data_IF_222418654479
#
_entry.id   IF_222418654479
#
_cell.length_a   1.000
_cell.length_b   1.000
_cell.length_c   1.000
_cell.angle_alpha   90.00
_cell.angle_beta   90.00
_cell.angle_gamma   90.00
#
_symmetry.space_group_name_H-M   'P 1'
#
loop_
_entity.id
_entity.type
_entity.pdbx_description
1 polymer ?
#
# COMPACT_ATOMS: atom_id res chain seq x y z
N UNK A 1 6.29 -11.55 14.62
CA UNK A 1 6.47 -10.81 13.67
C UNK A 1 4.45 -10.77 13.12
N UNK A 2 4.13 -9.42 12.94
CA UNK A 2 2.32 -9.69 12.48
C UNK A 2 2.36 -9.90 10.85
N UNK A 3 1.40 -9.54 10.13
CA UNK A 3 0.95 -10.34 8.75
C UNK A 3 2.07 -8.58 7.73
N UNK A 4 2.21 -7.75 8.06
CA UNK A 4 3.03 -7.15 7.74
C UNK A 4 4.67 -6.96 7.57
N UNK A 5 4.68 -7.67 8.57
CA UNK A 5 6.49 -7.97 8.88
C UNK A 5 6.80 -9.31 7.74
N UNK A 6 5.73 -10.47 7.72
CA UNK A 6 6.18 -11.88 6.84
C UNK A 6 5.97 -11.20 5.57
N UNK A 7 4.70 -10.10 5.00
CA UNK A 7 4.82 -10.05 3.62
C UNK A 7 5.55 -9.03 3.12
N UNK A 8 6.03 -8.24 4.05
CA UNK A 8 7.68 -7.44 3.72
C UNK A 8 8.90 -8.19 3.52
N UNK A 9 9.01 -9.29 4.23
CA UNK A 9 10.05 -10.15 3.69
C UNK A 9 9.35 -11.01 3.11
N UNK A 10 8.75 -11.69 2.73
CA UNK A 10 7.79 -12.77 1.88
C UNK A 10 8.23 -11.76 -0.14
N UNK A 11 8.49 -10.04 0.00
CA UNK A 11 8.13 -9.44 -1.22
C UNK A 11 9.68 -9.02 -1.01
N UNK A 12 10.70 -9.55 -0.13
CA UNK A 12 12.16 -9.19 0.02
C UNK A 12 12.54 -7.79 0.78
N UNK A 13 11.70 -7.37 0.60
CA UNK A 13 11.98 -5.33 1.34
C UNK A 13 12.32 -5.20 2.76
N UNK A 14 11.95 -6.39 3.09
CA UNK A 14 12.15 -6.68 4.75
C UNK A 14 13.18 -7.13 5.29
N UNK A 15 14.10 -5.20 6.21
CA UNK A 15 15.38 -5.17 6.86
C UNK A 15 15.07 -6.24 7.86
N UNK A 16 15.98 -7.02 7.86
CA UNK A 16 15.96 -7.76 9.34
C UNK A 16 16.69 -7.50 10.52
N UNK A 17 17.28 -6.23 10.45
CA UNK A 17 18.43 -5.52 11.55
C UNK A 17 17.38 -5.08 12.11
N UNK A 18 15.93 -4.41 12.19
CA UNK A 18 14.62 -4.01 12.30
C UNK A 18 14.08 -4.81 13.16
N UNK A 19 13.92 -5.94 12.76
CA UNK A 19 12.67 -7.22 13.25
C UNK A 19 12.21 -6.54 14.90
N UNK A 20 13.63 -6.80 15.56
CA UNK A 20 12.89 -6.75 17.10
C UNK A 20 13.04 -4.73 17.23
N UNK A 21 13.41 -4.21 16.35
CA UNK A 21 12.78 -2.75 17.03
C UNK A 21 11.62 -2.39 16.25
N UNK A 22 11.16 -2.26 15.52
CA UNK A 22 9.94 -1.61 14.97
C UNK A 22 9.07 -1.79 13.35
N UNK A 23 9.30 -3.50 13.01
CA UNK A 23 9.20 -3.62 12.10
C UNK A 23 8.74 -3.16 10.87
N UNK A 24 7.87 -3.21 10.16
CA UNK A 24 7.24 -2.59 8.72
C UNK A 24 6.83 -1.37 8.76
N UNK A 25 6.42 -0.95 10.36
CA UNK A 25 5.89 0.26 10.17
C UNK A 25 5.32 1.17 9.11
N UNK A 26 3.15 0.85 9.40
CA UNK A 26 2.70 1.54 8.58
C UNK A 26 2.28 2.74 9.20
N UNK A 27 2.41 3.60 8.06
CA UNK A 27 2.10 5.42 8.30
C UNK A 27 0.65 5.74 7.67
N UNK A 28 0.32 5.63 6.43
CA UNK A 28 -0.27 5.81 6.37
C UNK A 28 -1.49 5.04 5.23
N UNK A 29 -3.14 4.83 5.50
CA UNK A 29 -4.10 3.80 5.02
C UNK A 29 -4.99 4.77 4.11
N UNK A 30 -5.40 4.20 3.42
CA UNK A 30 -6.49 4.79 2.34
C UNK A 30 -7.58 3.34 2.37
N UNK A 31 -9.01 3.68 2.36
CA UNK A 31 -10.20 2.48 2.05
C UNK A 31 -10.61 3.44 0.75
N UNK A 32 -10.90 2.17 -0.09
CA UNK A 32 -11.63 2.99 -1.71
C UNK A 32 -12.04 1.53 -1.67
N UNK A 33 -13.10 2.32 -2.25
CA UNK A 33 -14.33 1.29 -2.90
C UNK A 33 -14.02 0.92 -4.79
N UNK A 34 -13.73 -0.05 -5.32
CA UNK A 34 -13.50 0.03 -6.18
C UNK A 34 -14.31 -1.51 -6.57
N UNK A 35 -15.56 -1.15 -7.19
CA UNK A 35 -16.66 -2.50 -7.83
C UNK A 35 -17.58 -2.30 -6.35
N UNK A 36 -17.55 -3.65 -6.27
CA UNK A 36 -18.35 -3.92 -4.99
C UNK A 36 -17.06 -4.35 -4.09
N UNK A 37 -16.12 -4.22 -4.41
CA UNK A 37 -15.07 -4.69 -3.01
C UNK A 37 -14.81 -2.91 -1.98
N UNK A 38 -13.88 -3.71 -1.22
CA UNK A 38 -13.40 -2.09 -0.24
C UNK A 38 -12.52 -2.53 -0.51
N UNK A 39 -11.57 -2.14 -0.85
CA UNK A 39 -9.76 -2.17 -0.68
C UNK A 39 -9.00 -1.32 0.03
N UNK A 40 -8.10 -1.88 0.99
CA UNK A 40 -7.57 -0.99 1.93
C UNK A 40 -5.97 -0.91 1.47
N UNK A 41 -5.40 0.02 1.09
CA UNK A 41 -4.24 0.41 0.97
C UNK A 41 -3.06 0.64 2.33
N UNK A 42 -2.74 0.38 2.43
CA UNK A 42 -1.32 0.10 3.56
C UNK A 42 0.23 0.72 3.14
N UNK A 43 0.74 1.93 3.11
CA UNK A 43 2.12 2.33 2.74
C UNK A 43 2.38 1.93 4.24
N UNK A 44 4.15 1.30 4.13
CA UNK A 44 4.87 1.27 4.97
C UNK A 44 6.22 2.11 4.76
N UNK A 45 6.44 2.72 5.72
CA UNK A 45 7.51 3.53 5.90
C UNK A 45 8.87 3.00 5.09
N UNK A 46 8.95 2.14 5.90
CA UNK A 46 10.52 1.10 6.16
C UNK A 46 10.68 0.64 5.35
N UNK A 47 9.40 0.03 4.31
CA UNK A 47 10.11 -1.17 3.30
C UNK A 47 9.87 -1.02 1.67
N UNK A 48 9.69 0.69 1.83
CA UNK A 48 9.15 1.24 0.42
C UNK A 48 7.76 0.19 -0.49
N UNK A 49 7.17 -0.06 0.43
CA UNK A 49 5.74 -0.54 -0.23
C UNK A 49 4.48 0.18 0.27
N UNK A 50 3.31 -0.19 -0.38
CA UNK A 50 2.02 0.01 -0.25
C UNK A 50 1.44 -1.59 -0.31
N UNK A 51 1.09 -1.91 0.37
CA UNK A 51 0.22 -3.11 0.61
C UNK A 51 -1.04 -3.10 -0.02
N UNK A 52 -1.78 -3.84 -0.24
CA UNK A 52 -3.09 -3.85 -0.86
C UNK A 52 -3.93 -4.80 -0.67
N UNK A 53 -5.48 -4.56 0.12
CA UNK A 53 -6.24 -6.08 0.76
C UNK A 53 -7.52 -5.76 0.24
N UNK A 54 -8.21 -7.10 0.23
CA UNK A 54 -9.45 -6.88 0.09
C UNK A 54 -10.10 -6.66 1.48
N UNK A 55 -10.63 -5.95 1.49
CA UNK A 55 -11.46 -5.65 3.35
C UNK A 55 -12.85 -5.63 2.89
N UNK A 56 -13.40 -6.31 1.92
CA UNK A 56 -15.00 -6.48 1.74
C UNK A 56 -15.60 -7.30 2.94
N UNK A 57 -14.92 -7.93 3.88
CA UNK A 57 -14.86 -9.04 4.75
C UNK A 57 -13.98 -8.25 5.96
N UNK A 58 -14.65 -7.51 6.44
CA UNK A 58 -13.36 -6.64 7.33
C UNK A 58 -12.80 -7.96 8.60
N UNK A 59 -13.27 -8.80 9.19
CA UNK A 59 -13.20 -10.05 9.56
C UNK A 59 -12.05 -10.95 9.40
N UNK A 60 -12.01 -10.94 7.83
CA UNK A 60 -11.01 -11.79 7.19
C UNK A 60 -10.65 -10.87 6.18
N UNK A 61 -9.73 -9.97 6.04
CA UNK A 61 -9.15 -9.23 5.49
C UNK A 61 -8.11 -10.38 3.85
N UNK A 62 -8.07 -10.07 2.90
CA UNK A 62 -7.49 -10.95 2.21
C UNK A 62 -6.38 -9.98 1.11
N UNK A 63 -5.26 -10.52 1.48
CA UNK A 63 -3.49 -9.61 1.17
C UNK A 63 -3.97 -9.75 -0.67
N UNK A 64 -3.99 -8.75 -1.15
CA UNK A 64 -3.63 -9.12 -2.78
C UNK A 64 -2.55 -8.82 -3.52
N UNK A 65 -1.43 -7.52 -3.06
CA UNK A 65 -0.36 -7.70 -3.71
C UNK A 65 0.59 -6.61 -2.89
N UNK A 66 1.38 -6.32 -2.99
CA UNK A 66 2.62 -5.17 -2.62
C UNK A 66 3.28 -4.73 -3.97
N UNK A 67 3.14 -3.13 -3.22
CA UNK A 67 3.24 -2.28 -4.76
C UNK A 67 4.83 -1.29 -4.22
N UNK A 68 6.16 -1.92 -4.94
CA UNK A 68 7.52 -1.08 -4.93
C UNK A 68 6.71 0.74 -4.71
N UNK A 69 7.59 1.51 -3.81
CA UNK A 69 6.73 2.95 -3.78
C UNK A 69 8.45 3.43 -3.76
N UNK A 70 8.71 4.39 -3.95
CA UNK A 70 9.41 5.93 -3.81
C UNK A 70 10.12 5.25 -1.88
N UNK A 71 11.07 5.88 -1.94
CA UNK A 71 12.18 6.06 -0.43
C UNK A 71 10.82 6.33 0.65
N UNK A 72 10.90 5.91 1.69
CA UNK A 72 9.71 6.12 2.83
C UNK A 72 8.16 6.61 2.26
N UNK A 73 7.09 5.87 1.79
CA UNK A 73 6.02 6.45 1.71
C UNK A 73 4.79 6.82 2.67
N UNK A 74 4.72 8.03 2.66
CA UNK A 74 3.58 8.53 3.92
C UNK A 74 2.56 9.05 3.55
N UNK A 75 2.42 9.32 2.10
CA UNK A 75 1.03 10.16 1.47
C UNK A 75 0.48 9.21 0.64
N UNK A 76 -0.94 8.59 0.90
CA UNK A 76 -1.80 8.14 -0.18
C UNK A 76 -2.69 9.03 -0.33
N UNK A 77 -3.25 8.99 -1.95
CA UNK A 77 -4.62 9.19 -2.13
C UNK A 77 -5.04 8.62 -3.20
N UNK A 78 -6.21 7.67 -2.93
CA UNK A 78 -7.04 7.19 -4.15
C UNK A 78 -8.02 8.11 -4.55
N UNK A 79 -7.79 7.87 -6.39
CA UNK A 79 -8.60 8.88 -7.06
C UNK A 79 -9.98 7.14 -8.11
N UNK A 80 -10.61 7.47 -7.89
CA UNK A 80 -11.78 6.56 -8.66
C UNK A 80 -11.64 7.13 -10.02
N UNK A 81 -12.12 5.77 -10.97
CA UNK A 81 -12.37 6.08 -12.18
C UNK A 81 -13.02 6.77 -12.44
N UNK A 82 -13.95 7.35 -11.92
CA UNK A 82 -14.85 8.43 -12.04
C UNK A 82 -14.50 9.34 -12.82
N UNK A 83 -13.41 10.05 -11.35
CA UNK A 83 -13.08 10.99 -11.24
C UNK A 83 -11.45 11.10 -12.28
N UNK A 84 -10.70 10.18 -12.50
CA UNK A 84 -9.68 9.95 -13.41
C UNK A 84 -9.14 10.15 -14.81
N UNK A 85 -8.25 11.00 -15.53
CA UNK A 85 -8.33 11.30 -17.09
C UNK A 85 -8.71 10.32 -17.52
N UNK A 86 -7.93 9.67 -17.30
CA UNK A 86 -7.80 7.77 -18.06
C UNK A 86 -8.68 7.11 -17.95
N UNK A 87 -10.00 7.05 -17.27
CA UNK A 87 -10.80 6.09 -16.55
C UNK A 87 -10.77 4.98 -15.99
N UNK A 88 -9.04 5.24 -15.49
CA UNK A 88 -8.80 3.98 -14.47
C UNK A 88 -8.57 4.30 -13.02
N UNK A 89 -8.63 3.88 -11.88
CA UNK A 89 -8.56 4.11 -10.68
C UNK A 89 -7.04 4.49 -10.56
N UNK A 90 -7.04 5.46 -10.40
CA UNK A 90 -5.57 5.70 -9.69
C UNK A 90 -5.33 6.03 -7.94
N UNK A 91 -4.02 5.39 -7.76
CA UNK A 91 -3.39 5.70 -6.29
C UNK A 91 -1.99 6.11 -6.50
N UNK A 92 -2.20 7.24 -5.77
CA UNK A 92 -1.11 8.60 -5.77
C UNK A 92 -0.23 8.21 -4.41
N UNK A 93 0.70 7.87 -4.21
CA UNK A 93 2.01 7.86 -3.52
C UNK A 93 2.65 8.93 -3.13
N UNK A 94 2.84 9.62 -1.84
CA UNK A 94 3.94 11.15 -2.16
C UNK A 94 5.52 10.18 -1.16
N UNK A 95 6.45 9.97 -1.11
CA UNK A 95 7.68 9.56 -0.78
C UNK A 95 8.88 11.00 -0.57
N UNK A 96 9.12 10.53 1.02
CA UNK A 96 9.84 11.48 1.73
C UNK A 96 11.07 11.65 1.69
N UNK A 97 11.60 10.03 1.80
CA UNK A 97 13.16 9.87 1.41
C UNK A 97 13.89 9.99 -0.04
N UNK A 98 12.62 9.97 -1.18
CA UNK A 98 13.07 10.60 -2.61
C UNK A 98 12.46 12.15 -2.92
N UNK A 99 11.93 12.51 -2.03
CA UNK A 99 10.83 13.64 -2.45
C UNK A 99 10.42 13.40 -3.79
N UNK A 100 9.79 12.17 -4.38
CA UNK A 100 9.12 11.58 -5.77
C UNK A 100 7.38 11.97 -5.46
N UNK A 101 6.98 11.99 -6.01
CA UNK A 101 4.92 11.76 -6.08
C UNK A 101 5.09 10.79 -7.04
N UNK A 102 4.56 9.48 -6.92
CA UNK A 102 4.36 8.16 -8.18
C UNK A 102 2.95 8.00 -8.05
N UNK A 103 2.52 7.86 -9.50
CA UNK A 103 0.91 7.60 -9.48
C UNK A 103 1.24 6.14 -10.05
N UNK A 104 0.59 4.90 -9.63
CA UNK A 104 0.31 3.40 -9.78
C UNK A 104 -1.14 3.28 -10.02
N UNK A 105 -1.52 2.51 -11.20
CA UNK A 105 -2.50 1.83 -11.79
C UNK A 105 -2.95 0.41 -11.25
N UNK A 106 -3.40 0.36 -9.87
CA UNK A 106 -3.49 -1.28 -9.37
C UNK A 106 -4.53 -1.98 -10.28
N UNK A 107 -4.34 -2.78 -11.12
CA UNK A 107 -4.69 -3.23 -11.56
C UNK A 107 -5.58 -4.77 -10.77
N UNK A 108 -6.36 -4.31 -10.20
CA UNK A 108 -6.93 -5.26 -9.31
C UNK A 108 -8.37 -5.90 -9.04
N UNK A 109 -8.99 -5.97 -10.23
CA UNK A 109 -10.12 -6.44 -10.51
C UNK A 109 -10.23 -5.97 -12.38
#
# INVERSE_FOLDING_TARGET
KNDLDKRSNDFGTYDDGRSDDKGSEPEAVVVAKMGNKNILFVGLERTDVVMVYDITNPSAPQYLQSIKTGDAPEGLLFIPASKSPNKRSLLVVSSEGDGAVKFFQPDLL
#
